data_IF_131091525583
#
_entry.id   IF_131091525583
#
_cell.length_a   1.000
_cell.length_b   1.000
_cell.length_c   1.000
_cell.angle_alpha   90.00
_cell.angle_beta   90.00
_cell.angle_gamma   90.00
#
_symmetry.space_group_name_H-M   'P 1'
#
loop_
_entity.id
_entity.type
_entity.pdbx_description
1 polymer ?
#
# COMPACT_ATOMS: atom_id res chain seq x y z
N UNK A 1 28.25 -9.96 -11.23
CA UNK A 1 28.37 -10.50 -9.96
C UNK A 1 27.02 -10.84 -9.24
N UNK A 2 26.55 -11.87 -8.62
CA UNK A 2 25.11 -12.00 -8.33
C UNK A 2 25.00 -11.31 -6.84
N UNK A 3 23.90 -10.67 -7.10
CA UNK A 3 23.43 -9.45 -6.19
C UNK A 3 22.37 -10.51 -5.04
N UNK A 4 23.02 -10.32 -4.15
CA UNK A 4 21.47 -11.27 -3.21
C UNK A 4 20.59 -11.15 -2.86
N UNK A 5 19.65 -11.58 -3.00
CA UNK A 5 18.00 -11.52 -2.76
C UNK A 5 17.76 -11.26 -1.43
N UNK A 6 17.65 -10.27 -0.57
CA UNK A 6 17.48 -10.13 0.55
C UNK A 6 16.01 -10.11 1.00
N UNK A 7 15.60 -10.84 1.73
CA UNK A 7 14.11 -11.04 1.72
C UNK A 7 13.70 -10.27 2.36
N UNK A 8 12.66 -9.35 2.56
CA UNK A 8 11.78 -8.49 3.60
C UNK A 8 11.52 -8.52 4.76
N UNK A 9 11.31 -9.85 4.92
CA UNK A 9 10.97 -11.09 6.04
C UNK A 9 12.27 -10.32 7.11
N UNK A 10 13.51 -10.44 6.99
CA UNK A 10 14.25 -10.10 7.42
C UNK A 10 14.76 -9.24 8.03
N UNK A 11 13.95 -8.50 8.02
CA UNK A 11 14.32 -6.65 8.55
C UNK A 11 12.61 -6.14 9.28
N UNK A 12 11.58 -7.49 9.68
CA UNK A 12 10.31 -6.87 10.22
C UNK A 12 10.44 -6.85 11.91
N UNK A 13 10.01 -5.53 12.55
CA UNK A 13 9.69 -5.79 13.80
C UNK A 13 9.18 -7.01 14.14
N UNK A 14 9.50 -8.07 15.01
CA UNK A 14 9.01 -8.83 15.88
C UNK A 14 7.54 -8.31 16.87
N UNK A 15 7.33 -7.34 17.28
CA UNK A 15 6.55 -6.33 17.96
C UNK A 15 5.51 -5.96 17.11
N UNK A 16 5.55 -5.58 15.96
CA UNK A 16 4.56 -5.08 15.01
C UNK A 16 4.47 -4.95 13.77
N UNK A 17 5.23 -5.91 13.55
CA UNK A 17 5.14 -7.24 12.17
C UNK A 17 5.46 -6.26 10.86
N UNK A 18 6.03 -4.89 11.32
CA UNK A 18 6.38 -3.94 10.14
C UNK A 18 7.81 -4.09 9.86
N UNK A 19 8.24 -3.51 8.91
CA UNK A 19 9.69 -2.60 8.60
C UNK A 19 10.38 -1.95 9.86
N UNK A 20 11.62 -2.48 10.38
CA UNK A 20 11.57 -1.14 11.23
C UNK A 20 12.16 0.05 10.96
N UNK A 21 11.16 0.53 11.72
CA UNK A 21 11.29 1.99 11.86
C UNK A 21 11.91 2.04 13.34
N UNK A 22 13.00 3.37 12.81
CA UNK A 22 13.97 3.72 13.59
C UNK A 22 14.80 2.46 14.32
N UNK A 23 15.49 1.61 13.45
CA UNK A 23 15.80 0.43 14.44
C UNK A 23 16.83 0.10 15.35
N UNK A 24 16.55 -0.51 16.39
CA UNK A 24 17.66 0.11 17.09
C UNK A 24 17.77 -1.76 17.74
N UNK A 25 19.12 -1.95 18.03
CA UNK A 25 19.60 -3.66 18.71
C UNK A 25 19.64 -3.13 20.25
N UNK A 26 19.33 -4.10 21.22
CA UNK A 26 18.96 -4.64 22.22
C UNK A 26 20.51 -5.41 22.51
N UNK A 27 21.13 -5.29 23.82
CA UNK A 27 22.20 -6.42 23.99
C UNK A 27 22.76 -8.20 23.20
N UNK A 28 21.54 -8.42 23.55
CA UNK A 28 20.98 -9.77 23.10
C UNK A 28 20.98 -10.04 21.46
N UNK A 29 21.26 -8.97 21.02
CA UNK A 29 21.20 -8.70 19.16
C UNK A 29 19.85 -8.51 18.90
N UNK A 30 18.71 -8.84 19.43
CA UNK A 30 17.25 -8.82 18.51
C UNK A 30 17.39 -7.38 18.31
N UNK A 31 16.43 -6.83 17.44
CA UNK A 31 16.39 -6.02 16.97
C UNK A 31 15.18 -5.10 16.41
N UNK A 32 14.23 -4.26 17.20
CA UNK A 32 13.44 -3.51 17.04
C UNK A 32 12.79 -2.40 16.50
N UNK A 33 11.77 -1.42 16.59
CA UNK A 33 11.61 -0.07 16.10
C UNK A 33 11.76 0.40 17.68
N UNK A 34 12.89 1.41 17.30
CA UNK A 34 12.85 2.25 18.68
C UNK A 34 11.64 2.33 19.76
N UNK A 35 10.31 2.61 19.64
CA UNK A 35 9.43 3.16 20.30
C UNK A 35 8.68 1.83 20.69
N UNK A 36 8.57 0.34 19.80
CA UNK A 36 7.61 -0.41 19.93
C UNK A 36 8.83 -1.11 21.04
N UNK A 37 9.61 -1.39 21.49
CA UNK A 37 10.47 -2.07 22.87
C UNK A 37 10.69 -1.46 23.80
N UNK A 38 10.57 0.49 23.66
CA UNK A 38 10.25 1.03 24.50
C UNK A 38 8.48 1.39 24.80
N UNK A 39 8.17 0.83 24.48
CA UNK A 39 6.80 0.98 25.29
C UNK A 39 6.21 -0.71 25.64
N UNK A 40 7.18 -1.64 24.85
CA UNK A 40 7.21 -2.70 26.01
C UNK A 40 8.06 -3.00 27.30
N UNK A 41 9.34 -2.11 27.41
CA UNK A 41 9.62 -2.06 28.69
C UNK A 41 9.31 -0.75 29.60
N UNK A 42 8.36 0.20 29.41
CA UNK A 42 7.28 1.17 29.79
C UNK A 42 6.39 0.24 30.78
N UNK A 43 5.91 -0.55 30.09
CA UNK A 43 5.07 -1.64 30.27
C UNK A 43 5.28 -2.77 32.03
N UNK A 44 6.85 -2.47 31.73
CA UNK A 44 7.98 -3.64 32.82
C UNK A 44 8.46 -2.77 34.10
N UNK A 45 8.21 -1.40 33.33
CA UNK A 45 9.00 -0.30 34.68
C UNK A 45 9.16 -0.87 35.97
N UNK A 46 7.65 -1.25 36.51
CA UNK A 46 7.89 -1.32 37.91
C UNK A 46 8.00 -2.36 38.31
N UNK A 47 8.57 -3.29 37.36
CA UNK A 47 9.75 -4.66 37.81
C UNK A 47 11.04 -4.03 38.08
N UNK A 48 11.39 -3.05 37.60
CA UNK A 48 12.73 -2.61 37.49
C UNK A 48 14.00 -3.78 36.89
N UNK A 49 13.15 -4.99 36.02
CA UNK A 49 13.67 -5.75 35.44
C UNK A 49 13.44 -5.97 34.01
N UNK A 50 13.96 -5.37 33.11
CA UNK A 50 13.66 -5.41 31.21
C UNK A 50 14.23 -6.23 30.59
N UNK A 51 13.01 -7.14 29.77
CA UNK A 51 13.17 -8.47 29.06
C UNK A 51 13.47 -8.13 27.57
N UNK A 52 13.88 -9.04 26.84
CA UNK A 52 13.72 -8.94 25.13
C UNK A 52 12.67 -9.96 24.82
N UNK A 53 11.65 -9.35 23.88
CA UNK A 53 10.47 -9.63 23.92
C UNK A 53 10.77 -11.16 22.96
N UNK A 54 11.56 -11.82 22.61
CA UNK A 54 12.06 -12.70 21.43
C UNK A 54 12.45 -13.87 22.43
N UNK A 55 13.82 -13.62 22.87
CA UNK A 55 14.88 -14.65 24.03
C UNK A 55 14.59 -14.76 25.35
N UNK A 56 13.57 -13.37 25.62
CA UNK A 56 13.22 -13.37 27.37
C UNK A 56 14.62 -13.34 28.10
N UNK A 57 15.71 -12.30 27.35
CA UNK A 57 16.85 -12.27 28.26
C UNK A 57 16.66 -11.29 28.73
N UNK A 58 17.27 -11.00 30.45
CA UNK A 58 16.75 -9.64 31.24
C UNK A 58 17.81 -8.93 31.05
N UNK A 59 17.79 -7.79 31.67
CA UNK A 59 18.63 -6.56 31.93
C UNK A 59 18.30 -5.37 32.87
N UNK A 60 19.60 -5.21 33.82
CA UNK A 60 19.10 -4.43 34.75
C UNK A 60 20.52 -3.89 35.28
N UNK A 61 20.81 -2.55 34.65
CA UNK A 61 19.85 -1.26 34.42
C UNK A 61 19.03 -1.56 33.37
N UNK A 62 18.03 -0.94 32.68
CA UNK A 62 17.62 -0.79 31.25
C UNK A 62 18.70 -0.11 30.39
N UNK A 63 18.46 -0.85 29.30
CA UNK A 63 19.80 -0.75 28.12
C UNK A 63 19.56 0.70 27.38
N UNK A 64 20.30 1.32 27.11
CA UNK A 64 20.35 2.79 26.44
C UNK A 64 20.30 2.25 24.80
N UNK A 65 19.09 2.71 24.15
CA UNK A 65 18.19 2.16 22.98
C UNK A 65 19.04 3.94 21.88
N UNK A 66 20.40 3.02 21.49
CA UNK A 66 20.88 4.01 20.04
C UNK A 66 20.22 3.29 18.97
N UNK A 67 19.94 4.58 17.91
CA UNK A 67 19.58 3.60 16.40
C UNK A 67 21.06 3.19 15.77
N UNK A 68 20.77 2.07 15.59
CA UNK A 68 21.33 0.91 14.68
C UNK A 68 21.39 1.97 13.22
N UNK A 69 22.45 2.87 12.86
CA UNK A 69 22.39 3.47 11.42
C UNK A 69 22.66 2.37 10.20
N UNK A 70 23.15 1.15 10.56
CA UNK A 70 23.08 0.11 9.32
C UNK A 70 22.46 -0.08 8.76
N UNK A 71 21.13 -0.57 10.50
CA UNK A 71 20.58 -1.56 10.17
C UNK A 71 19.50 -0.62 9.51
N UNK A 72 19.32 0.92 9.72
CA UNK A 72 18.58 1.79 8.93
C UNK A 72 18.92 2.27 7.98
N UNK A 73 20.19 1.91 7.19
CA UNK A 73 20.73 2.45 5.90
C UNK A 73 20.47 1.22 5.25
N UNK A 74 20.39 0.00 5.21
CA UNK A 74 20.26 -1.30 4.67
C UNK A 74 18.55 -1.34 4.55
N UNK A 75 17.77 -1.04 5.58
CA UNK A 75 16.19 -1.30 5.75
C UNK A 75 15.61 0.08 4.62
N UNK A 76 16.49 1.75 4.33
CA UNK A 76 16.01 2.30 3.80
C UNK A 76 16.54 2.35 2.33
N UNK A 77 18.05 1.57 1.92
CA UNK A 77 18.50 0.87 1.03
C UNK A 77 17.18 -0.05 0.40
N UNK A 78 16.42 -0.40 0.74
CA UNK A 78 15.83 -2.30 0.42
C UNK A 78 14.69 -1.52 -0.48
N UNK A 79 13.75 -0.42 0.77
CA UNK A 79 12.50 0.57 0.66
C UNK A 79 13.23 1.57 -1.04
N UNK A 80 14.66 1.73 -0.92
CA UNK A 80 14.71 2.67 -2.28
C UNK A 80 14.82 1.60 -3.90
N UNK A 81 15.35 0.62 -3.38
CA UNK A 81 15.37 -0.59 -4.10
C UNK A 81 13.91 -1.10 -5.32
N UNK A 82 13.15 -0.87 -4.21
CA UNK A 82 11.44 -0.86 -4.63
C UNK A 82 11.14 0.75 -5.04
N UNK A 83 11.53 1.68 -4.78
CA UNK A 83 11.71 3.03 -5.11
C UNK A 83 12.27 3.59 -6.41
N UNK A 84 13.31 2.35 -6.36
CA UNK A 84 14.11 2.81 -8.05
C UNK A 84 13.49 2.50 -9.18
N UNK A 85 11.83 1.78 -8.91
CA UNK A 85 11.59 1.64 -9.97
C UNK A 85 10.15 3.09 -10.36
N UNK A 86 10.19 3.91 -9.44
CA UNK A 86 10.38 5.36 -9.95
C UNK A 86 11.31 5.99 -10.98
N UNK A 87 10.97 5.85 -11.81
CA UNK A 87 11.58 6.28 -13.48
C UNK A 87 10.46 7.49 -13.41
N UNK A 88 11.10 8.63 -13.86
CA UNK A 88 10.47 9.72 -14.30
C UNK A 88 9.60 9.74 -15.59
N UNK A 89 8.71 10.02 -15.15
CA UNK A 89 7.33 9.71 -16.41
C UNK A 89 8.09 9.86 -17.72
N UNK A 90 7.76 8.88 -18.44
CA UNK A 90 8.11 8.76 -19.50
C UNK A 90 6.78 9.26 -20.46
N UNK A 91 7.46 9.09 -21.90
CA UNK A 91 6.14 9.37 -23.08
C UNK A 91 5.64 8.23 -22.68
N UNK A 92 3.78 8.01 -22.07
CA UNK A 92 2.87 6.70 -22.11
C UNK A 92 2.99 6.23 -20.93
N UNK A 93 3.60 7.17 -19.67
CA UNK A 93 3.30 6.70 -18.29
C UNK A 93 2.35 7.83 -17.87
N UNK A 94 1.54 7.10 -16.48
CA UNK A 94 0.14 7.49 -15.81
C UNK A 94 1.51 8.31 -15.06
N UNK A 95 1.14 9.71 -15.05
CA UNK A 95 1.71 10.64 -14.12
C UNK A 95 1.05 10.46 -12.72
N UNK A 96 1.79 10.74 -11.47
CA UNK A 96 1.52 10.97 -10.35
C UNK A 96 0.59 12.11 -10.32
N UNK A 97 -0.70 12.25 -9.65
CA UNK A 97 -1.49 13.46 -9.46
C UNK A 97 -1.15 14.11 -8.27
N UNK A 98 -0.08 13.81 -6.60
CA UNK A 98 0.08 14.36 -5.89
C UNK A 98 1.74 15.13 -6.13
N UNK A 99 2.47 14.92 -6.75
CA UNK A 99 3.34 15.56 -7.08
C UNK A 99 3.81 16.54 -7.63
N UNK A 100 4.53 17.48 -7.11
CA UNK A 100 4.34 19.06 -6.91
C UNK A 100 6.13 19.13 -7.48
N UNK A 101 5.45 19.99 -8.86
CA UNK A 101 7.06 19.98 -9.87
C UNK A 101 7.15 18.81 -11.03
N UNK A 102 8.14 17.87 -10.56
CA UNK A 102 8.46 17.01 -11.16
C UNK A 102 7.44 15.69 -11.02
N UNK A 103 6.83 15.24 -12.10
CA UNK A 103 5.70 14.10 -12.28
C UNK A 103 6.85 12.98 -12.16
N UNK A 104 6.44 11.81 -11.07
CA UNK A 104 7.00 10.58 -11.37
C UNK A 104 5.94 9.58 -11.76
N UNK A 105 6.10 8.27 -12.28
CA UNK A 105 5.10 7.51 -13.05
C UNK A 105 4.04 7.05 -11.89
N UNK A 106 2.50 6.79 -11.79
CA UNK A 106 2.49 6.23 -10.91
C UNK A 106 2.46 4.89 -11.15
N UNK A 107 2.16 4.15 -10.09
CA UNK A 107 2.16 2.56 -10.15
C UNK A 107 0.77 2.04 -9.69
N UNK A 108 0.23 3.18 -8.61
CA UNK A 108 -1.87 2.83 -8.54
C UNK A 108 -2.44 3.69 -8.70
N UNK A 109 -4.10 3.54 -9.25
CA UNK A 109 -4.54 4.66 -9.14
C UNK A 109 -5.67 4.49 -8.02
N UNK A 110 -6.04 4.95 -7.17
CA UNK A 110 -7.35 5.20 -6.13
C UNK A 110 -8.54 5.21 -7.05
N UNK A 111 -9.78 4.25 -7.14
CA UNK A 111 -11.49 4.66 -7.39
C UNK A 111 -11.83 5.28 -6.46
N UNK A 112 -11.54 5.81 -5.22
CA UNK A 112 -12.06 6.43 -3.92
C UNK A 112 -11.62 7.60 -4.41
N UNK A 113 -9.84 7.88 -3.79
CA UNK A 113 -9.44 9.38 -4.32
C UNK A 113 -9.78 9.96 -5.67
N UNK A 114 -9.83 9.10 -7.15
CA UNK A 114 -9.68 9.02 -8.07
C UNK A 114 -8.26 9.62 -8.53
N UNK A 115 -7.15 9.38 -7.83
CA UNK A 115 -5.82 9.99 -7.86
C UNK A 115 -4.84 8.95 -8.03
N UNK A 116 -4.14 9.23 -8.97
CA UNK A 116 -2.93 7.99 -9.45
C UNK A 116 -1.54 8.51 -8.70
N UNK A 117 -1.10 7.79 -7.56
CA UNK A 117 0.14 6.99 -7.02
C UNK A 117 1.34 7.09 -7.73
N UNK A 118 2.75 7.41 -7.46
CA UNK A 118 3.49 7.07 -7.67
C UNK A 118 4.18 6.54 -5.89
N UNK A 119 4.88 5.61 -6.13
CA UNK A 119 5.52 4.68 -5.02
C UNK A 119 5.55 4.95 -3.86
N UNK A 120 6.14 6.18 -3.54
CA UNK A 120 6.09 7.26 -2.88
C UNK A 120 4.56 7.87 -1.74
N UNK A 121 4.09 8.18 -2.99
CA UNK A 121 2.51 9.02 -2.65
C UNK A 121 1.42 7.78 -1.75
N UNK A 122 1.87 7.00 -2.59
CA UNK A 122 0.88 5.36 -2.61
C UNK A 122 1.06 4.69 -1.44
N UNK A 123 1.75 4.59 -0.52
CA UNK A 123 2.93 4.29 0.77
C UNK A 123 2.03 5.17 1.37
N UNK A 124 2.14 6.72 1.55
CA UNK A 124 1.67 7.78 2.29
C UNK A 124 0.14 7.69 2.19
N UNK A 125 -0.15 7.64 1.13
CA UNK A 125 -1.81 7.00 1.00
C UNK A 125 -2.42 6.13 1.69
N UNK A 126 -1.86 4.55 2.15
CA UNK A 126 -1.93 3.75 2.64
C UNK A 126 -2.04 3.92 3.67
N UNK A 127 -0.58 4.43 4.39
CA UNK A 127 -0.33 5.12 6.00
C UNK A 127 -1.55 5.79 6.57
N UNK A 128 -2.28 6.58 5.46
CA UNK A 128 -2.77 7.55 6.06
C UNK A 128 -4.44 7.58 6.14
N UNK A 129 -4.87 6.02 5.63
CA UNK A 129 -5.86 5.55 5.22
C UNK A 129 -5.83 4.26 6.05
N UNK A 130 -4.96 3.89 7.14
CA UNK A 130 -5.21 2.78 7.68
C UNK A 130 -6.06 2.44 8.20
N UNK A 131 -6.79 1.42 7.91
CA UNK A 131 -8.58 0.75 8.44
C UNK A 131 -9.59 1.44 7.67
N UNK A 132 -9.37 1.92 6.31
CA UNK A 132 -10.31 2.17 5.44
C UNK A 132 -9.77 1.28 4.26
N UNK A 133 -9.41 0.16 3.14
CA UNK A 133 -9.38 -0.14 2.33
C UNK A 133 -10.14 0.50 1.40
N UNK A 134 -9.62 1.33 0.74
CA UNK A 134 -9.50 1.86 -0.59
C UNK A 134 -9.35 1.10 -1.73
N UNK A 135 -10.02 1.07 -2.94
CA UNK A 135 -9.82 0.23 -4.19
C UNK A 135 -8.40 0.82 -4.88
N UNK A 136 -7.56 -0.17 -4.97
CA UNK A 136 -5.95 0.27 -5.52
C UNK A 136 -6.23 -0.53 -7.06
N UNK A 137 -5.86 0.08 -7.91
CA UNK A 137 -5.73 -0.43 -9.35
C UNK A 137 -4.27 -0.13 -9.85
N UNK A 138 -4.34 -0.92 -10.93
CA UNK A 138 -3.12 -0.74 -12.15
C UNK A 138 -3.26 0.83 -12.34
N UNK A 139 -1.92 1.69 -12.20
CA UNK A 139 -2.07 3.13 -12.75
C UNK A 139 -3.17 3.16 -14.24
N UNK A 140 -3.97 4.04 -14.39
CA UNK A 140 -4.41 4.39 -15.62
C UNK A 140 -4.68 5.69 -15.46
N UNK A 141 -4.38 6.04 -16.96
CA UNK A 141 -5.04 7.56 -17.15
C UNK A 141 -6.48 7.86 -17.25
N UNK A 142 -6.99 6.96 -17.56
CA UNK A 142 -8.86 6.74 -17.82
C UNK A 142 -9.01 6.71 -16.59
N UNK A 143 -8.89 7.36 -15.63
CA UNK A 143 -9.91 7.16 -14.10
C UNK A 143 -11.29 8.05 -14.57
N UNK A 144 -11.17 9.02 -15.25
CA UNK A 144 -12.28 9.70 -15.34
C UNK A 144 -13.26 8.79 -16.32
N UNK A 145 -13.07 8.21 -16.86
CA UNK A 145 -13.87 7.05 -17.87
C UNK A 145 -14.62 5.94 -17.00
N UNK A 146 -14.02 6.26 -15.74
CA UNK A 146 -14.84 5.12 -14.91
C UNK A 146 -15.74 5.38 -13.69
N UNK A 147 -15.54 6.96 -14.08
CA UNK A 147 -16.87 8.00 -13.30
C UNK A 147 -18.15 8.41 -14.23
N UNK A 148 -19.25 8.20 -13.74
CA UNK A 148 -20.10 8.49 -14.33
C UNK A 148 -20.63 9.86 -14.03
N UNK A 149 -20.44 10.61 -15.76
CA UNK A 149 -20.45 11.75 -15.82
C UNK A 149 -22.05 12.95 -15.61
N UNK A 150 -22.99 12.16 -15.23
CA UNK A 150 -24.25 12.21 -14.48
C UNK A 150 -24.42 12.41 -12.95
N UNK A 151 -23.24 11.76 -12.52
CA UNK A 151 -23.53 11.49 -10.85
C UNK A 151 -22.42 10.90 -10.00
N UNK A 152 -21.58 11.13 -10.66
CA UNK A 152 -19.98 11.29 -10.20
C UNK A 152 -19.70 10.25 -9.21
N UNK A 153 -20.16 8.99 -9.73
CA UNK A 153 -20.15 7.98 -9.11
C UNK A 153 -19.14 7.29 -10.33
N UNK A 154 -18.42 5.68 -9.80
CA UNK A 154 -18.06 4.70 -9.93
C UNK A 154 -18.98 4.02 -10.98
N UNK A 155 -18.48 3.85 -12.42
CA UNK A 155 -19.11 2.97 -13.04
C UNK A 155 -19.66 1.87 -12.72
N UNK A 156 -20.16 0.93 -12.20
CA UNK A 156 -19.73 -0.19 -11.29
C UNK A 156 -20.62 -1.82 -12.11
N UNK A 157 -21.59 -0.83 -12.91
CA UNK A 157 -22.64 -1.88 -13.66
C UNK A 157 -22.63 -1.96 -15.00
N UNK A 158 -23.05 -2.68 -15.58
CA UNK A 158 -23.34 -2.81 -16.80
C UNK A 158 -24.60 -3.21 -17.74
N UNK A 159 -24.99 -2.15 -18.52
CA UNK A 159 -26.45 -2.64 -19.05
C UNK A 159 -26.51 -2.80 -19.97
N UNK A 160 -26.70 -4.27 -20.38
CA UNK A 160 -26.76 -5.10 -21.68
C UNK A 160 -27.73 -4.35 -22.24
N UNK A 161 -28.77 -3.89 -22.20
CA UNK A 161 -29.76 -3.63 -22.98
C UNK A 161 -29.45 -2.19 -23.93
N UNK A 162 -28.25 -1.03 -23.08
CA UNK A 162 -27.63 -0.05 -23.77
C UNK A 162 -26.19 -0.14 -24.23
N UNK A 163 -25.58 -1.48 -23.84
CA UNK A 163 -24.13 -1.93 -23.87
C UNK A 163 -23.28 -0.65 -23.36
N UNK A 164 -23.62 -0.31 -22.47
CA UNK A 164 -22.96 1.04 -21.74
C UNK A 164 -22.70 0.45 -20.09
N UNK A 165 -21.31 1.15 -19.61
CA UNK A 165 -21.25 0.60 -18.51
C UNK A 165 -21.66 2.32 -17.59
N UNK A 166 -22.45 2.11 -16.70
CA UNK A 166 -23.40 2.83 -15.39
C UNK A 166 -22.97 2.55 -14.20
N UNK A 167 -23.47 3.70 -13.35
CA UNK A 167 -23.76 3.69 -11.87
C UNK A 167 -24.61 3.12 -11.30
N UNK A 168 -24.56 2.83 -10.08
CA UNK A 168 -25.73 2.52 -9.06
C UNK A 168 -26.74 3.33 -8.92
N UNK A 169 -26.46 4.37 -9.38
CA UNK A 169 -27.57 5.45 -9.03
C UNK A 169 -28.48 6.10 -10.73
N UNK A 170 -27.83 5.45 -11.88
CA UNK A 170 -28.44 5.06 -13.03
C UNK A 170 -29.39 3.77 -13.19
N UNK A 171 -28.78 2.97 -12.65
CA UNK A 171 -29.59 1.65 -12.52
C UNK A 171 -31.15 2.10 -11.55
N UNK A 172 -31.62 3.15 -10.62
CA UNK A 172 -32.57 3.14 -10.16
C UNK A 172 -33.17 4.19 -10.74
N UNK A 173 -32.58 5.60 -11.77
CA UNK A 173 -33.06 6.60 -12.42
C UNK A 173 -33.67 6.10 -13.31
N UNK A 174 -32.61 5.40 -14.65
CA UNK A 174 -32.94 6.14 -15.93
C UNK A 174 -32.86 4.65 -16.40
N UNK A 175 -32.31 3.53 -15.64
CA UNK A 175 -32.24 1.99 -16.16
C UNK A 175 -32.70 1.28 -15.21
N UNK A 176 -34.15 1.44 -15.29
CA UNK A 176 -34.72 1.02 -13.45
C UNK A 176 -35.10 -1.05 -14.16
N UNK A 177 -35.58 -0.52 -15.74
CA UNK A 177 -36.15 -2.11 -16.28
C UNK A 177 -35.29 -2.71 -17.18
N UNK A 178 -34.05 -1.97 -17.32
CA UNK A 178 -33.04 -2.90 -18.33
C UNK A 178 -32.23 -4.17 -17.35
N UNK A 179 -32.10 -4.50 -18.25
CA UNK A 179 -31.11 -5.79 -17.86
C UNK A 179 -29.13 -5.03 -17.43
N UNK A 180 -29.58 -5.56 -16.30
CA UNK A 180 -28.09 -5.13 -15.88
C UNK A 180 -27.66 -6.37 -15.01
N UNK A 181 -26.09 -6.35 -15.23
CA UNK A 181 -25.47 -7.02 -14.73
C UNK A 181 -24.37 -6.49 -14.07
N UNK A 182 -23.16 -6.38 -13.29
CA UNK A 182 -21.90 -6.02 -12.31
C UNK A 182 -20.82 -5.82 -13.88
N UNK A 183 -20.42 -5.08 -13.90
CA UNK A 183 -19.09 -4.75 -14.66
C UNK A 183 -17.95 -5.75 -14.87
N UNK A 184 -18.16 -6.50 -13.01
CA UNK A 184 -17.10 -7.26 -12.84
C UNK A 184 -17.60 -8.50 -14.10
N UNK A 185 -19.30 -9.00 -13.34
CA UNK A 185 -19.07 -10.13 -14.08
C UNK A 185 -19.03 -10.25 -15.91
N UNK A 186 -19.64 -9.43 -16.30
CA UNK A 186 -19.77 -9.10 -18.12
C UNK A 186 -18.53 -9.10 -18.53
N UNK A 187 -17.14 -8.75 -17.68
CA UNK A 187 -15.92 -8.60 -17.78
C UNK A 187 -14.87 -9.74 -17.91
N UNK A 188 -15.74 -11.40 -17.46
CA UNK A 188 -15.37 -12.62 -16.77
C UNK A 188 -16.26 -13.03 -18.07
N UNK A 189 -17.71 -12.85 -18.17
CA UNK A 189 -18.06 -13.33 -19.49
C UNK A 189 -17.36 -13.77 -20.89
N UNK A 190 -17.00 -12.26 -21.08
CA UNK A 190 -16.34 -11.77 -22.44
C UNK A 190 -15.22 -13.09 -22.58
N UNK A 191 -14.31 -12.80 -21.32
CA UNK A 191 -13.00 -13.61 -21.42
C UNK A 191 -13.17 -14.92 -21.72
N UNK A 192 -14.76 -15.62 -21.25
CA UNK A 192 -14.65 -17.11 -21.01
C UNK A 192 -14.85 -17.30 -22.77
N UNK A 193 -16.09 -16.63 -23.32
CA UNK A 193 -16.14 -16.09 -24.96
C UNK A 193 -14.86 -16.42 -26.06
N UNK A 194 -13.50 -15.88 -25.53
CA UNK A 194 -12.58 -15.37 -26.15
C UNK A 194 -12.01 -17.29 -26.34
N UNK A 195 -11.93 -17.74 -24.93
CA UNK A 195 -10.93 -19.10 -24.77
C UNK A 195 -11.44 -20.02 -25.38
N UNK A 196 -12.87 -20.19 -26.21
CA UNK A 196 -13.80 -21.44 -27.00
C UNK A 196 -13.52 -21.31 -28.24
N UNK A 197 -12.94 -20.68 -29.06
CA UNK A 197 -12.33 -20.31 -30.24
C UNK A 197 -10.84 -20.59 -31.11
#
# INVERSE_FOLDING_TARGET
MAEARFSQDEFLCPVCLDLLKDPVAIPCGHSYCKICITDCWDQEDQKRVYSCPQCRQTFSPRPALARNTMLAEVVEKLKKTRLSADCDAGAGDVQCDVCTGRKYRAVKSCLVCLNSYCQNHLEQHETFFRGKKHNLMEATGRLQEMICQKHEKLLEVFCRTDQKCICLLCTVIEHKNHDTVSAADQRTEKQVFNTRH
#
